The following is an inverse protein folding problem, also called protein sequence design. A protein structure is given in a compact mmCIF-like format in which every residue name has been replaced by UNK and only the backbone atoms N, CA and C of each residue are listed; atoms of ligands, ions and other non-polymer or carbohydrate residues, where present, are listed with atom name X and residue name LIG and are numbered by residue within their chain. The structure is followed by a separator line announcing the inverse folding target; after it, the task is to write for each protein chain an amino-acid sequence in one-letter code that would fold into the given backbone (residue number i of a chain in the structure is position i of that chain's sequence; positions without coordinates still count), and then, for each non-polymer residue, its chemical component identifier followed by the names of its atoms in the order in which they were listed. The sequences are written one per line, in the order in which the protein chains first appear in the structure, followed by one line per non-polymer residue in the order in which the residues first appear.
data_IF_319176599366
#
_entry.id   IF_319176599366
#
_cell.length_a   1.000
_cell.length_b   1.000
_cell.length_c   1.000
_cell.angle_alpha   90.00
_cell.angle_beta   90.00
_cell.angle_gamma   90.00
#
_symmetry.space_group_name_H-M   'P 1'
#
loop_
_entity.id
_entity.type
_entity.pdbx_description
1 polymer ?
#
# COMPACT_ATOMS: atom_id res chain seq x y z
N UNK A 1 -23.49 -0.34 -46.48
CA UNK A 1 -23.11 -1.23 -45.73
C UNK A 1 -21.78 -0.30 -44.74
N UNK A 2 -21.84 0.23 -43.75
CA UNK A 2 -20.70 0.08 -42.60
C UNK A 2 -20.84 -0.71 -41.97
N UNK A 3 -19.44 -0.94 -41.86
CA UNK A 3 -19.04 -2.29 -40.91
C UNK A 3 -18.52 -1.72 -39.67
N UNK A 4 -19.68 -2.31 -39.06
CA UNK A 4 -19.44 -1.50 -37.43
C UNK A 4 -17.86 -2.62 -36.73
N UNK A 5 -16.80 -2.05 -36.84
CA UNK A 5 -15.98 -2.69 -36.37
C UNK A 5 -16.38 -2.48 -34.49
N UNK A 6 -17.12 -3.24 -34.24
CA UNK A 6 -17.01 -3.35 -32.61
C UNK A 6 -16.29 -2.88 -31.86
N UNK A 7 -15.93 -1.81 -31.71
CA UNK A 7 -14.53 -1.29 -31.01
C UNK A 7 -14.45 -2.30 -29.23
N UNK A 8 -13.65 -3.19 -29.54
CA UNK A 8 -13.79 -4.08 -28.43
C UNK A 8 -12.78 -3.68 -26.95
N UNK A 9 -14.04 -3.28 -26.19
CA UNK A 9 -13.24 -2.82 -24.81
C UNK A 9 -12.43 -3.44 -24.35
N UNK A 10 -11.35 -2.43 -24.07
CA UNK A 10 -9.93 -3.01 -23.70
C UNK A 10 -10.39 -3.06 -22.05
N UNK A 11 -10.15 -4.53 -22.04
CA UNK A 11 -10.55 -5.31 -20.39
C UNK A 11 -9.06 -4.75 -19.36
N UNK A 12 -9.77 -4.14 -18.25
CA UNK A 12 -9.35 -3.43 -17.25
C UNK A 12 -7.97 -4.44 -16.22
N UNK A 13 -7.83 -5.68 -16.74
CA UNK A 13 -6.85 -6.07 -15.70
C UNK A 13 -6.16 -7.50 -16.58
N UNK A 14 -4.58 -7.34 -16.70
CA UNK A 14 -4.21 -8.49 -16.91
C UNK A 14 -4.39 -10.10 -17.59
N UNK A 15 -4.53 -10.42 -16.07
CA UNK A 15 -5.14 -11.22 -16.48
C UNK A 15 -6.78 -11.54 -17.24
N UNK A 16 -7.69 -10.93 -16.95
CA UNK A 16 -8.86 -11.09 -18.09
C UNK A 16 -8.03 -9.72 -19.79
N UNK A 17 -7.23 -9.79 -19.49
CA UNK A 17 -6.54 -9.48 -21.01
C UNK A 17 -6.32 -10.94 -21.22
N UNK A 18 -5.29 -11.24 -20.93
CA UNK A 18 -4.93 -12.58 -21.06
C UNK A 18 -5.56 -13.77 -20.87
N UNK A 19 -6.74 -13.96 -20.09
CA UNK A 19 -7.80 -14.72 -20.71
C UNK A 19 -8.46 -14.15 -21.82
N UNK A 20 -8.71 -13.28 -22.02
CA UNK A 20 -9.61 -12.87 -23.43
C UNK A 20 -8.86 -13.34 -24.31
N UNK A 21 -7.76 -13.15 -24.89
CA UNK A 21 -6.84 -13.22 -26.19
C UNK A 21 -6.57 -15.08 -26.07
N UNK A 22 -6.76 -15.75 -24.76
CA UNK A 22 -6.51 -17.14 -24.53
C UNK A 22 -7.92 -17.46 -25.43
N UNK A 23 -8.99 -17.10 -24.85
CA UNK A 23 -10.22 -17.56 -25.46
C UNK A 23 -10.62 -17.08 -26.89
N UNK A 24 -10.01 -15.70 -27.34
CA UNK A 24 -9.85 -15.56 -28.83
C UNK A 24 -9.11 -16.18 -29.71
N UNK A 25 -8.19 -17.14 -29.44
CA UNK A 25 -7.33 -17.74 -30.58
C UNK A 25 -8.45 -19.13 -30.62
N UNK A 26 -8.62 -19.66 -32.43
CA UNK A 26 -8.66 -20.42 -32.54
C UNK A 26 -8.31 -22.26 -32.49
N UNK A 27 -7.92 -21.70 -30.82
CA UNK A 27 -6.92 -23.19 -30.77
C UNK A 27 -7.61 -24.13 -29.66
N UNK A 28 -8.47 -25.36 -30.02
CA UNK A 28 -9.27 -26.34 -29.13
C UNK A 28 -8.23 -26.79 -27.90
N UNK A 29 -7.56 -26.06 -27.54
CA UNK A 29 -6.58 -26.42 -26.47
C UNK A 29 -6.80 -25.40 -25.32
N UNK A 30 -7.56 -25.58 -23.89
CA UNK A 30 -7.52 -25.02 -22.90
C UNK A 30 -6.98 -24.26 -22.73
N UNK A 31 -6.54 -22.62 -22.95
CA UNK A 31 -4.69 -22.46 -22.60
C UNK A 31 -5.06 -22.51 -20.44
N UNK A 32 -4.62 -23.24 -20.06
CA UNK A 32 -4.29 -23.42 -18.30
C UNK A 32 -3.22 -22.28 -18.20
N UNK A 33 -3.64 -21.02 -17.94
CA UNK A 33 -2.83 -20.27 -17.40
C UNK A 33 -2.72 -20.68 -16.13
N UNK A 34 -1.19 -20.76 -15.09
CA UNK A 34 -0.85 -21.08 -13.88
C UNK A 34 -0.69 -19.40 -13.37
N UNK A 35 -1.85 -19.63 -12.01
CA UNK A 35 -1.46 -18.71 -10.75
C UNK A 35 -1.16 -19.61 -9.93
N UNK A 36 0.08 -18.82 -9.57
CA UNK A 36 0.99 -19.25 -8.68
C UNK A 36 1.74 -18.54 -7.76
N UNK A 37 1.36 -18.42 -6.20
CA UNK A 37 2.56 -17.26 -5.66
C UNK A 37 2.75 -15.75 -6.20
N UNK A 38 1.62 -15.46 -6.66
CA UNK A 38 0.85 -13.99 -6.72
C UNK A 38 0.87 -14.14 -8.20
N UNK A 39 1.46 -14.87 -9.00
CA UNK A 39 2.23 -14.60 -10.52
C UNK A 39 1.84 -15.27 -11.84
N UNK A 40 1.36 -14.79 -12.37
CA UNK A 40 1.39 -15.13 -14.10
C UNK A 40 2.14 -15.95 -14.51
N UNK A 41 1.57 -17.56 -14.98
CA UNK A 41 2.87 -18.37 -15.94
C UNK A 41 2.55 -18.60 -16.73
N UNK A 42 3.36 -18.59 -17.92
CA UNK A 42 2.86 -19.06 -19.49
C UNK A 42 4.12 -19.45 -20.01
N UNK A 43 3.91 -20.78 -21.07
CA UNK A 43 4.70 -21.33 -21.60
C UNK A 43 5.41 -20.36 -23.04
N UNK A 44 6.48 -20.42 -23.69
CA UNK A 44 6.68 -20.32 -25.27
C UNK A 44 5.33 -20.23 -25.66
N UNK A 45 4.97 -21.28 -25.81
CA UNK A 45 3.30 -21.59 -26.61
C UNK A 45 2.90 -21.05 -26.61
N UNK A 46 2.22 -20.58 -25.54
CA UNK A 46 1.31 -19.59 -24.82
C UNK A 46 1.23 -18.19 -25.06
N UNK A 47 2.38 -18.11 -24.71
CA UNK A 47 3.14 -16.33 -25.46
C UNK A 47 2.91 -16.38 -26.79
N UNK A 48 3.39 -17.47 -27.55
CA UNK A 48 3.28 -17.45 -29.17
C UNK A 48 1.48 -17.09 -29.44
N UNK A 49 0.55 -17.89 -28.80
CA UNK A 49 -0.88 -17.50 -28.98
C UNK A 49 -0.97 -15.98 -28.65
N UNK A 50 -1.19 -16.05 -27.85
CA UNK A 50 -0.90 -14.52 -26.76
C UNK A 50 -0.39 -13.09 -27.80
N UNK A 51 0.49 -13.40 -27.86
CA UNK A 51 1.23 -12.16 -28.99
C UNK A 51 0.79 -12.58 -30.44
N UNK A 52 0.15 -13.72 -30.81
CA UNK A 52 -0.07 -14.29 -32.34
C UNK A 52 1.64 -13.90 -33.55
N UNK A 53 2.41 -14.82 -32.59
CA UNK A 53 3.74 -14.87 -33.11
C UNK A 53 4.22 -16.64 -33.11
N UNK A 54 5.01 -16.58 -34.17
CA UNK A 54 5.82 -18.16 -33.94
C UNK A 54 6.52 -18.00 -32.37
N UNK A 55 6.45 -19.54 -32.37
CA UNK A 55 7.22 -19.66 -30.89
C UNK A 55 8.45 -19.30 -31.04
N UNK A 56 9.62 -19.67 -32.38
CA UNK A 56 10.98 -19.42 -32.85
C UNK A 56 11.18 -17.67 -31.91
N UNK A 57 9.47 -16.98 -32.29
CA UNK A 57 10.12 -15.61 -32.28
C UNK A 57 9.80 -15.03 -31.19
N UNK A 58 9.07 -16.05 -30.30
CA UNK A 58 9.05 -15.32 -28.50
C UNK A 58 10.55 -16.48 -27.76
N UNK A 59 10.92 -17.28 -28.61
CA UNK A 59 12.17 -17.61 -27.89
C UNK A 59 13.72 -16.41 -28.19
N UNK A 60 13.50 -16.16 -29.30
CA UNK A 60 14.44 -14.56 -30.18
C UNK A 60 13.98 -13.61 -28.82
N UNK A 61 13.38 -13.08 -28.58
CA UNK A 61 13.01 -12.14 -27.70
C UNK A 61 13.31 -12.50 -26.19
N UNK A 62 12.86 -13.59 -26.04
CA UNK A 62 13.14 -14.12 -24.34
C UNK A 62 14.95 -13.93 -24.28
N UNK A 63 15.39 -14.46 -25.40
CA UNK A 63 16.97 -14.52 -25.38
C UNK A 63 17.54 -12.95 -24.96
N UNK A 64 17.05 -12.43 -26.17
CA UNK A 64 17.39 -10.83 -26.27
C UNK A 64 17.10 -10.25 -25.37
N UNK A 65 16.20 -10.39 -24.36
CA UNK A 65 15.92 -10.03 -23.05
C UNK A 65 17.28 -9.76 -21.75
N UNK A 66 17.32 -12.03 -22.21
CA UNK A 66 18.34 -11.60 -20.99
C UNK A 66 19.85 -11.18 -21.78
N UNK A 67 20.34 -11.36 -22.83
CA UNK A 67 21.25 -10.29 -23.49
C UNK A 67 21.48 -9.32 -22.94
N UNK A 68 20.22 -8.42 -22.95
CA UNK A 68 20.19 -7.14 -22.64
C UNK A 68 20.20 -6.45 -21.20
N UNK A 69 20.49 -8.11 -20.21
CA UNK A 69 20.38 -7.63 -18.84
C UNK A 69 19.01 -7.34 -18.82
N UNK A 70 17.75 -6.96 -19.10
CA UNK A 70 16.50 -6.40 -18.95
C UNK A 70 16.14 -7.37 -17.08
N UNK A 71 16.23 -8.80 -17.48
CA UNK A 71 15.36 -10.07 -16.93
C UNK A 71 16.53 -10.86 -17.07
N UNK A 72 16.33 -11.66 -15.65
CA UNK A 72 17.41 -12.94 -15.36
C UNK A 72 16.74 -14.44 -15.32
N UNK A 73 17.00 -15.24 -16.17
CA UNK A 73 16.38 -16.84 -16.02
C UNK A 73 16.28 -17.15 -14.85
N UNK A 74 17.00 -16.87 -14.05
CA UNK A 74 16.57 -17.08 -12.22
C UNK A 74 15.50 -16.87 -11.71
N UNK A 75 15.04 -15.67 -11.91
CA UNK A 75 14.26 -15.02 -11.46
C UNK A 75 13.03 -15.26 -12.33
N UNK A 76 12.73 -15.13 -13.48
CA UNK A 76 11.75 -15.58 -14.56
C UNK A 76 11.66 -16.88 -14.81
N UNK A 77 12.13 -17.56 -14.69
CA UNK A 77 11.80 -19.30 -14.92
C UNK A 77 11.62 -20.07 -14.32
N UNK A 78 10.26 -20.66 -13.88
CA UNK A 78 10.02 -22.08 -13.23
C UNK A 78 9.49 -22.94 -13.93
N UNK A 79 10.16 -24.81 -13.60
CA UNK A 79 9.40 -25.48 -14.40
C UNK A 79 8.48 -26.26 -13.64
N UNK A 80 7.29 -26.46 -14.22
CA UNK A 80 6.06 -27.06 -13.69
C UNK A 80 6.02 -28.14 -14.62
N UNK A 81 5.32 -29.60 -13.72
CA UNK A 81 4.82 -30.80 -13.81
C UNK A 81 4.06 -30.78 -15.25
N UNK A 82 3.55 -31.53 -16.51
CA UNK A 82 2.88 -31.26 -16.72
C UNK A 82 2.32 -33.13 -17.17
N UNK A 83 0.85 -33.33 -16.99
CA UNK A 83 0.50 -34.68 -17.12
C UNK A 83 -0.18 -34.26 -18.32
N UNK A 84 0.42 -34.93 -19.72
CA UNK A 84 -0.67 -34.77 -20.93
C UNK A 84 -1.04 -36.18 -21.32
N UNK A 85 -2.03 -36.49 -22.00
CA UNK A 85 -2.68 -37.86 -22.40
C UNK A 85 -2.13 -37.96 -24.10
N UNK A 86 -0.91 -38.80 -24.41
CA UNK A 86 -0.58 -39.09 -25.55
C UNK A 86 -1.19 -40.40 -25.98
N UNK A 87 -2.29 -40.67 -26.54
CA UNK A 87 -2.91 -41.76 -27.34
C UNK A 87 -3.83 -42.20 -25.95
N UNK A 88 -3.02 -43.60 -25.27
CA UNK A 88 -3.71 -44.05 -24.47
C UNK A 88 -3.00 -44.00 -23.02
N UNK A 89 -1.74 -43.34 -22.97
CA UNK A 89 -1.48 -43.19 -22.17
C UNK A 89 -1.03 -41.59 -21.38
N UNK A 90 -0.71 -41.63 -20.62
CA UNK A 90 -0.20 -40.65 -19.19
C UNK A 90 1.23 -40.06 -19.40
N UNK A 91 1.73 -39.60 -19.87
CA UNK A 91 3.21 -38.64 -19.84
C UNK A 91 3.59 -37.76 -18.77
N UNK A 92 4.09 -37.71 -17.76
CA UNK A 92 4.18 -36.50 -17.22
C UNK A 92 5.61 -35.75 -17.55
N UNK A 93 5.98 -34.47 -17.98
CA UNK A 93 7.25 -33.92 -18.44
C UNK A 93 6.88 -32.45 -17.61
N UNK A 94 8.03 -32.80 -17.64
CA UNK A 94 8.80 -30.89 -17.09
C UNK A 94 8.69 -29.74 -18.48
N UNK A 95 7.90 -28.61 -17.90
CA UNK A 95 7.87 -27.69 -18.99
C UNK A 95 8.06 -26.63 -18.29
N UNK A 96 9.02 -25.80 -18.56
CA UNK A 96 9.66 -24.25 -18.34
C UNK A 96 8.28 -23.62 -18.88
N UNK A 97 7.90 -22.35 -17.61
CA UNK A 97 7.01 -21.43 -17.96
C UNK A 97 7.88 -19.89 -17.15
N UNK A 98 7.09 -19.12 -17.71
CA UNK A 98 7.79 -17.92 -17.30
C UNK A 98 6.81 -16.89 -16.59
N UNK A 99 7.33 -15.92 -16.05
CA UNK A 99 6.65 -15.62 -14.93
C UNK A 99 5.76 -13.91 -15.89
N UNK A 100 5.09 -13.26 -15.15
CA UNK A 100 4.58 -11.98 -15.75
C UNK A 100 5.22 -10.72 -16.09
N UNK A 101 6.59 -10.81 -15.51
CA UNK A 101 7.53 -10.05 -16.00
C UNK A 101 8.00 -10.49 -17.29
N UNK A 102 8.37 -11.57 -17.70
CA UNK A 102 8.82 -11.82 -18.75
C UNK A 102 7.99 -11.88 -19.92
N UNK A 103 6.76 -11.95 -19.55
CA UNK A 103 5.56 -11.91 -20.58
C UNK A 103 5.56 -10.51 -21.19
N UNK A 104 5.15 -9.48 -20.14
CA UNK A 104 5.46 -7.88 -20.19
C UNK A 104 6.29 -7.70 -21.08
N UNK A 105 7.80 -8.10 -20.75
CA UNK A 105 9.07 -7.82 -21.55
C UNK A 105 9.04 -8.29 -22.93
N UNK A 106 8.48 -9.14 -23.26
CA UNK A 106 7.93 -10.13 -24.39
C UNK A 106 7.07 -8.90 -25.02
N UNK A 107 6.34 -8.86 -24.52
CA UNK A 107 5.07 -7.81 -25.36
C UNK A 107 5.76 -6.43 -25.47
N UNK A 108 6.84 -6.03 -24.96
CA UNK A 108 6.92 -5.02 -25.77
C UNK A 108 8.02 -5.12 -27.08
N UNK A 109 8.21 -6.32 -27.21
CA UNK A 109 9.34 -6.93 -28.00
C UNK A 109 9.00 -7.15 -29.19
N UNK A 110 7.68 -7.48 -29.24
CA UNK A 110 6.57 -7.79 -30.73
C UNK A 110 6.48 -7.05 -30.78
N UNK A 111 6.38 -6.64 -32.66
CA UNK A 111 5.77 -5.80 -33.38
C UNK A 111 5.11 -6.22 -33.66
N UNK A 112 3.32 -6.27 -33.25
CA UNK A 112 2.09 -5.91 -34.44
C UNK A 112 1.07 -5.90 -33.91
N UNK A 113 -0.35 -5.78 -34.09
CA UNK A 113 -1.57 -5.37 -33.69
C UNK A 113 -2.10 -5.90 -32.29
N UNK A 114 -1.48 -6.93 -31.89
CA UNK A 114 -1.47 -7.55 -30.82
C UNK A 114 -0.79 -7.04 -29.26
N UNK A 115 0.52 -7.39 -29.43
CA UNK A 115 0.80 -6.01 -28.49
C UNK A 115 0.93 -4.84 -29.16
N UNK A 116 0.71 -4.04 -29.66
CA UNK A 116 0.26 -2.33 -29.90
C UNK A 116 -1.07 -2.74 -28.86
N UNK A 117 -1.86 -3.41 -28.83
CA UNK A 117 -3.18 -3.12 -27.86
C UNK A 117 -2.47 -3.56 -26.90
N UNK A 118 -1.68 -4.89 -26.39
CA UNK A 118 -1.04 -4.49 -24.85
C UNK A 118 -0.57 -3.61 -24.39
N UNK A 119 0.80 -3.10 -25.43
CA UNK A 119 1.14 -1.40 -24.32
C UNK A 119 0.11 -0.44 -24.57
N UNK A 120 -1.20 -0.05 -25.27
CA UNK A 120 -2.14 0.68 -24.76
C UNK A 120 -2.59 0.57 -24.15
N UNK A 121 -2.95 -1.04 -23.31
CA UNK A 121 -3.30 -1.15 -21.97
C UNK A 121 -2.21 -0.76 -20.90
N UNK A 122 -1.02 -1.48 -20.88
CA UNK A 122 -0.01 -1.32 -20.01
C UNK A 122 0.53 0.24 -19.99
N UNK A 123 0.50 1.54 -21.03
CA UNK A 123 0.46 2.26 -20.85
C UNK A 123 -0.60 3.74 -20.15
N UNK A 124 -1.84 2.86 -20.20
CA UNK A 124 -2.86 3.26 -19.71
C UNK A 124 -2.78 3.26 -18.07
N UNK A 125 -2.43 1.27 -17.49
CA UNK A 125 -2.41 1.69 -16.11
C UNK A 125 -0.78 2.67 -15.75
N UNK A 126 0.51 2.85 -16.43
CA UNK A 126 1.68 3.41 -15.84
C UNK A 126 1.32 4.75 -16.19
N UNK A 127 -0.13 5.70 -16.64
CA UNK A 127 -0.40 7.05 -17.04
C UNK A 127 -1.03 6.94 -15.70
N UNK A 128 -2.43 6.22 -15.02
CA UNK A 128 -2.76 6.37 -14.30
C UNK A 128 -1.95 6.24 -13.13
N UNK A 129 -0.97 5.06 -12.98
CA UNK A 129 0.12 5.36 -11.55
C UNK A 129 0.66 6.99 -11.40
N UNK A 130 1.37 7.01 -12.66
CA UNK A 130 1.96 8.32 -12.87
C UNK A 130 1.43 9.42 -12.31
N UNK A 131 0.02 9.42 -12.51
CA UNK A 131 -0.32 10.99 -12.86
C UNK A 131 -1.26 11.00 -11.43
N UNK A 132 -1.78 9.98 -10.71
CA UNK A 132 -3.05 9.71 -9.47
C UNK A 132 -1.78 9.15 -8.26
N UNK A 133 -1.05 8.71 -8.71
CA UNK A 133 -0.02 7.57 -7.72
C UNK A 133 -0.60 6.10 -7.58
N UNK A 134 -1.98 5.45 -8.42
CA UNK A 134 -2.28 4.25 -8.29
C UNK A 134 -3.07 4.14 -9.53
N UNK A 135 -3.45 2.72 -9.76
CA UNK A 135 -4.09 2.31 -10.43
C UNK A 135 -4.71 1.04 -10.19
N UNK A 136 -6.28 1.21 -9.96
CA UNK A 136 -6.89 0.54 -9.47
C UNK A 136 -8.01 -0.19 -10.78
N UNK A 137 -8.58 -1.62 -10.80
CA UNK A 137 -9.66 -2.28 -11.37
C UNK A 137 -10.40 -2.73 -10.98
N UNK A 138 -11.70 -1.14 -10.31
CA UNK A 138 -12.63 -1.09 -9.27
C UNK A 138 -13.93 -2.60 -9.71
N UNK A 139 -13.96 -2.74 -11.09
CA UNK A 139 -15.10 -3.59 -11.86
C UNK A 139 -14.62 -5.09 -11.07
N UNK A 140 -13.43 -5.86 -11.08
CA UNK A 140 -12.19 -6.53 -10.35
C UNK A 140 -12.51 -6.47 -9.32
N UNK A 141 -12.71 -5.47 -8.81
CA UNK A 141 -12.30 -5.87 -6.83
C UNK A 141 -14.03 -5.88 -6.35
N UNK A 142 -14.97 -5.30 -7.41
CA UNK A 142 -16.44 -5.35 -7.03
C UNK A 142 -16.60 -7.12 -7.24
N UNK A 143 -16.45 -7.20 -8.11
CA UNK A 143 -17.16 -8.53 -8.49
C UNK A 143 -16.94 -9.79 -8.43
N UNK A 144 -15.69 -9.53 -7.16
CA UNK A 144 -14.77 -10.90 -6.75
C UNK A 144 -14.12 -11.32 -7.70
N UNK A 145 -13.56 -10.80 -8.34
CA UNK A 145 -12.98 -12.14 -9.46
C UNK A 145 -11.81 -12.87 -8.53
N UNK A 146 -11.83 -14.29 -9.09
CA UNK A 146 -11.48 -16.05 -8.66
C UNK A 146 -10.25 -15.73 -8.36
N UNK A 147 -9.29 -14.91 -8.54
CA UNK A 147 -7.83 -14.81 -8.02
C UNK A 147 -7.60 -13.84 -6.71
N UNK A 148 -8.42 -13.07 -6.14
CA UNK A 148 -8.02 -12.34 -4.84
C UNK A 148 -8.66 -13.08 -4.09
N UNK A 149 -7.49 -13.15 -3.16
CA UNK A 149 -8.23 -14.19 -1.80
C UNK A 149 -8.69 -12.72 -1.06
N UNK A 150 -9.41 -13.26 -0.04
CA UNK A 150 -9.69 -12.72 1.38
C UNK A 150 -8.89 -12.10 1.68
N UNK A 151 -7.54 -12.66 2.19
CA UNK A 151 -6.58 -11.90 2.51
C UNK A 151 -6.14 -10.49 1.97
N UNK A 152 -6.22 -10.53 0.50
CA UNK A 152 -5.24 -9.77 0.02
C UNK A 152 -6.89 -8.25 -0.36
N UNK A 153 -8.00 -8.73 -0.34
CA UNK A 153 -9.03 -7.50 -0.39
C UNK A 153 -8.61 -7.17 1.35
N UNK A 154 -8.93 -7.94 2.03
CA UNK A 154 -8.55 -7.25 3.89
C UNK A 154 -6.87 -6.82 3.66
N UNK A 155 -6.09 -6.83 3.15
CA UNK A 155 -4.77 -6.01 2.83
C UNK A 155 -5.03 -4.67 2.40
N UNK A 156 -5.89 -4.92 1.01
CA UNK A 156 -6.12 -3.45 0.57
C UNK A 156 -7.21 -2.61 1.13
N UNK A 157 -7.78 -2.90 1.99
CA UNK A 157 -8.62 -2.22 3.19
C UNK A 157 -7.70 -1.37 4.24
N UNK A 158 -6.87 -2.04 5.12
CA UNK A 158 -6.16 -1.79 5.55
C UNK A 158 -5.34 -0.72 4.84
N UNK A 159 -4.73 -0.48 3.39
CA UNK A 159 -4.06 -0.07 3.24
C UNK A 159 -4.44 1.33 2.73
N UNK A 160 -6.09 1.43 2.38
CA UNK A 160 -7.09 2.50 2.58
C UNK A 160 -7.34 2.82 3.75
N UNK A 161 -7.43 2.45 4.54
CA UNK A 161 -7.67 3.36 6.11
C UNK A 161 -6.36 4.10 6.54
N UNK A 162 -5.07 3.37 6.18
CA UNK A 162 -3.77 4.17 6.42
C UNK A 162 -3.96 5.49 5.65
N UNK A 163 -3.98 5.38 4.22
CA UNK A 163 -4.24 6.52 3.66
C UNK A 163 -4.75 7.71 4.06
N UNK A 164 -5.82 7.09 4.78
CA UNK A 164 -7.32 8.21 4.98
C UNK A 164 -6.84 8.68 6.56
N UNK A 165 -5.84 7.98 7.27
CA UNK A 165 -5.45 7.93 8.28
C UNK A 165 -3.57 9.33 8.37
N UNK A 166 -3.53 9.35 7.15
CA UNK A 166 -2.06 10.00 7.25
C UNK A 166 -2.49 11.47 7.94
N UNK A 167 -2.39 11.60 8.90
CA UNK A 167 -2.56 13.07 9.81
C UNK A 167 -3.04 14.36 8.90
N UNK A 168 -2.23 14.66 7.67
CA UNK A 168 -1.98 15.74 7.36
C UNK A 168 -4.02 15.67 6.66
N UNK A 169 -4.18 14.12 6.11
CA UNK A 169 -5.45 13.95 5.20
C UNK A 169 -7.12 14.38 6.41
N UNK A 170 -6.26 13.46 7.41
CA UNK A 170 -7.60 13.20 8.42
C UNK A 170 -7.60 15.02 9.20
N UNK A 171 -6.86 15.46 9.13
CA UNK A 171 -6.85 16.85 9.66
C UNK A 171 -7.20 17.92 8.84
N UNK A 172 -7.14 17.57 7.41
CA UNK A 172 -7.77 18.59 6.31
C UNK A 172 -9.46 17.90 6.06
N UNK A 173 -9.96 16.67 6.16
CA UNK A 173 -11.03 16.02 6.54
C UNK A 173 -12.16 16.63 7.38
N UNK A 174 -11.32 16.70 8.63
CA UNK A 174 -12.12 17.32 9.88
C UNK A 174 -12.39 18.75 9.82
N UNK A 175 -11.41 19.43 9.53
CA UNK A 175 -11.63 20.57 9.22
C UNK A 175 -12.88 20.93 8.08
N UNK A 176 -12.33 20.41 7.08
CA UNK A 176 -13.62 20.41 6.13
C UNK A 176 -15.15 20.23 6.29
N UNK A 177 -15.32 19.59 7.03
CA UNK A 177 -16.49 19.11 8.00
C UNK A 177 -16.92 19.97 8.72
N UNK A 178 -16.33 20.59 9.24
CA UNK A 178 -16.21 21.46 10.88
C UNK A 178 -16.04 23.18 9.92
N UNK A 179 -15.90 23.54 8.77
CA UNK A 179 -15.76 24.20 8.15
C UNK A 179 -17.46 24.65 8.05
N UNK A 180 -18.15 23.63 8.06
CA UNK A 180 -19.60 23.81 8.33
C UNK A 180 -20.53 24.23 8.99
N UNK A 181 -19.61 24.68 10.33
CA UNK A 181 -20.42 24.72 11.45
C UNK A 181 -20.69 26.73 11.35
N UNK A 182 -22.28 26.81 12.45
CA UNK A 182 -22.18 28.22 12.00
C UNK A 182 -21.51 29.01 12.44
N UNK A 183 -20.77 28.91 14.02
CA UNK A 183 -19.57 29.15 14.81
C UNK A 183 -18.02 28.81 14.10
N UNK A 184 -17.77 28.43 13.06
CA UNK A 184 -16.36 28.13 12.90
C UNK A 184 -15.51 29.39 12.33
N UNK A 185 -14.60 29.60 13.00
CA UNK A 185 -13.73 30.74 12.52
C UNK A 185 -12.08 29.81 12.57
N UNK A 186 -11.83 29.94 12.00
CA UNK A 186 -10.35 29.11 10.98
C UNK A 186 -8.98 29.77 12.05
N UNK A 187 -9.10 30.94 12.29
CA UNK A 187 -8.22 32.07 13.02
C UNK A 187 -8.41 32.19 14.90
N UNK A 188 -9.65 31.56 15.42
CA UNK A 188 -9.98 31.22 16.62
C UNK A 188 -9.23 30.22 17.57
N UNK A 189 -8.98 30.54 18.68
CA UNK A 189 -8.52 29.91 20.08
C UNK A 189 -9.32 28.43 20.10
N UNK A 190 -10.33 28.92 20.00
CA UNK A 190 -11.38 27.87 20.32
C UNK A 190 -11.66 26.31 19.18
N UNK A 191 -11.62 26.70 17.93
CA UNK A 191 -11.38 25.78 16.70
C UNK A 191 -10.24 25.17 17.03
N UNK A 192 -9.02 26.11 17.45
CA UNK A 192 -7.55 24.75 17.67
C UNK A 192 -7.85 23.60 19.19
N UNK A 193 -8.69 24.41 19.76
CA UNK A 193 -8.55 23.59 21.20
C UNK A 193 -9.78 22.52 20.48
N UNK A 194 -10.65 22.32 19.68
CA UNK A 194 -11.47 21.88 19.25
C UNK A 194 -10.81 20.48 18.93
N UNK A 195 -9.81 20.82 17.87
CA UNK A 195 -8.98 20.05 17.33
C UNK A 195 -8.44 19.05 17.83
N UNK A 196 -7.90 19.79 19.03
CA UNK A 196 -7.10 19.02 19.72
C UNK A 196 -7.83 17.79 20.90
N UNK A 197 -9.09 18.83 20.90
CA UNK A 197 -9.86 17.86 21.84
C UNK A 197 -10.94 16.86 20.52
N UNK A 198 -10.63 16.61 20.08
CA UNK A 198 -11.11 15.71 19.12
C UNK A 198 -10.13 14.65 18.71
N UNK A 199 -9.00 14.73 18.58
CA UNK A 199 -7.83 14.00 18.81
C UNK A 199 -7.55 13.30 20.37
N UNK A 200 -7.51 13.71 21.14
CA UNK A 200 -7.41 13.44 22.44
C UNK A 200 -8.85 12.17 22.78
N UNK A 201 -9.93 12.64 22.46
CA UNK A 201 -10.83 12.10 22.96
C UNK A 201 -10.96 10.29 22.00
N UNK A 202 -10.48 10.97 20.52
CA UNK A 202 -10.10 9.57 19.95
C UNK A 202 -9.34 8.31 20.38
N UNK A 203 -7.91 9.27 20.53
CA UNK A 203 -6.93 8.51 21.41
C UNK A 203 -7.37 7.73 22.66
N UNK A 204 -8.03 8.30 23.49
CA UNK A 204 -8.51 7.84 24.64
C UNK A 204 -9.79 6.84 24.80
N UNK A 205 -10.35 6.57 23.66
CA UNK A 205 -11.32 6.00 23.36
C UNK A 205 -10.44 4.63 23.24
N UNK A 206 -9.34 4.71 22.34
CA UNK A 206 -8.46 3.47 22.18
C UNK A 206 -7.74 3.01 23.39
N UNK A 207 -6.93 3.51 24.19
CA UNK A 207 -5.66 3.47 25.36
C UNK A 207 -5.87 3.71 26.35
N UNK A 208 -6.96 4.90 26.37
CA UNK A 208 -7.18 5.45 27.61
C UNK A 208 -6.06 6.53 28.11
N UNK A 209 -5.46 7.01 27.29
CA UNK A 209 -4.54 8.22 27.31
C UNK A 209 -5.20 9.35 26.62
N UNK A 210 -4.46 10.53 26.66
CA UNK A 210 -4.64 11.67 25.71
C UNK A 210 -3.36 11.22 24.41
N UNK A 211 -3.04 11.88 23.48
CA UNK A 211 -1.58 12.24 23.01
C UNK A 211 -0.39 12.01 23.43
N UNK A 212 -0.49 12.82 24.26
CA UNK A 212 0.72 13.89 25.20
C UNK A 212 1.13 13.04 26.58
N UNK A 213 -0.28 12.14 26.76
CA UNK A 213 0.29 11.01 28.00
C UNK A 213 0.75 9.99 27.70
N UNK A 214 0.42 9.40 26.11
CA UNK A 214 0.87 8.39 25.69
C UNK A 214 2.26 8.53 25.21
N UNK A 215 2.53 9.90 24.80
CA UNK A 215 4.38 10.10 24.60
C UNK A 215 4.68 9.87 26.08
N UNK A 216 4.72 10.82 26.85
CA UNK A 216 4.99 10.20 28.07
C UNK A 216 5.17 9.13 29.19
N UNK A 217 4.46 7.83 28.68
CA UNK A 217 4.16 6.66 29.20
C UNK A 217 5.55 5.80 28.70
N UNK A 218 5.38 5.97 27.01
CA UNK A 218 5.60 4.65 26.45
C UNK A 218 7.40 5.69 25.80
N UNK A 219 7.01 6.95 26.22
CA UNK A 219 9.01 7.37 25.03
C UNK A 219 10.39 7.10 26.28
N UNK A 220 10.92 6.65 26.49
CA UNK A 220 12.05 5.69 27.28
C UNK A 220 13.29 5.38 26.48
N UNK A 221 14.50 6.15 26.70
CA UNK A 221 15.73 5.97 25.69
C UNK A 221 16.14 4.59 26.31
N UNK A 222 15.90 3.59 27.17
CA UNK A 222 16.54 2.57 27.76
C UNK A 222 15.57 1.50 26.76
N UNK A 223 14.34 1.48 26.47
CA UNK A 223 13.88 0.45 25.22
C UNK A 223 14.23 0.94 23.99
N UNK A 224 14.33 -0.93 23.55
CA UNK A 224 14.46 -0.76 22.07
C UNK A 224 13.84 0.13 21.72
N UNK A 225 14.38 1.24 20.32
CA UNK A 225 13.79 2.27 19.38
C UNK A 225 13.26 3.53 20.58
N UNK A 226 13.78 3.62 21.44
CA UNK A 226 12.49 4.62 22.84
C UNK A 226 11.60 4.17 23.14
N UNK A 227 11.17 3.40 22.69
CA UNK A 227 9.44 2.89 22.59
C UNK A 227 8.73 2.94 21.73
N UNK A 228 8.95 3.81 20.58
CA UNK A 228 8.64 3.67 19.68
C UNK A 228 8.31 2.66 18.42
N UNK A 229 7.46 2.35 17.69
CA UNK A 229 6.77 1.12 17.07
C UNK A 229 6.81 1.45 15.36
N UNK A 230 7.05 3.24 15.50
CA UNK A 230 7.37 3.42 13.97
C UNK A 230 7.65 4.93 13.85
N UNK A 231 8.62 4.97 12.79
CA UNK A 231 9.25 6.13 12.40
C UNK A 231 9.26 6.61 10.92
N UNK A 232 9.56 7.63 10.57
CA UNK A 232 9.19 8.24 9.09
C UNK A 232 10.45 7.27 8.41
N UNK A 233 11.49 7.03 9.02
CA UNK A 233 12.80 5.72 7.99
C UNK A 233 12.38 4.45 8.92
N UNK A 234 11.43 3.83 9.04
CA UNK A 234 11.51 2.60 9.81
C UNK A 234 11.04 1.57 8.70
N UNK A 235 11.79 0.06 8.87
CA UNK A 235 12.52 0.01 9.72
C UNK A 235 13.71 -0.01 10.14
N UNK A 236 14.38 0.76 9.11
CA UNK A 236 16.21 0.77 9.30
C UNK A 236 16.61 1.96 9.14
N UNK A 237 15.75 3.26 8.95
CA UNK A 237 16.54 4.15 9.30
C UNK A 237 16.72 4.87 10.60
N UNK A 238 16.98 5.50 11.28
CA UNK A 238 17.11 6.52 11.60
C UNK A 238 16.23 7.15 12.37
N UNK A 239 15.92 7.01 13.65
CA UNK A 239 15.01 7.72 14.48
C UNK A 239 15.09 9.15 14.11
N UNK A 240 14.21 10.46 14.31
CA UNK A 240 14.63 11.71 14.10
C UNK A 240 13.85 12.19 15.15
N UNK A 241 14.86 13.20 15.69
CA UNK A 241 13.74 14.35 16.40
C UNK A 241 12.40 14.31 16.66
N UNK A 242 11.86 14.81 15.22
CA UNK A 242 10.53 15.16 15.23
C UNK A 242 9.38 14.15 15.35
N UNK A 243 10.02 12.51 15.12
CA UNK A 243 9.59 11.28 14.97
C UNK A 243 9.10 11.28 16.57
N UNK A 244 9.75 11.75 17.67
CA UNK A 244 9.65 11.16 18.93
C UNK A 244 8.51 12.43 19.96
N UNK A 245 7.65 13.17 19.26
CA UNK A 245 7.09 14.10 19.43
C UNK A 245 5.50 13.78 18.99
N UNK A 246 5.68 12.59 18.37
CA UNK A 246 4.27 12.17 17.29
C UNK A 246 3.68 11.00 18.00
N UNK A 247 2.41 10.70 19.48
CA UNK A 247 1.77 9.91 19.47
C UNK A 247 1.62 8.54 18.74
N UNK A 248 0.90 8.67 17.56
CA UNK A 248 1.08 7.76 16.47
C UNK A 248 2.36 6.56 16.63
N UNK A 249 3.51 7.02 16.76
CA UNK A 249 4.30 6.74 16.86
C UNK A 249 4.91 5.56 17.72
N UNK A 250 4.23 5.62 18.80
CA UNK A 250 4.03 4.78 20.36
C UNK A 250 3.15 3.64 20.21
N UNK A 251 1.96 3.54 19.30
CA UNK A 251 1.16 2.53 19.30
C UNK A 251 1.37 1.66 18.91
N UNK A 252 0.70 0.19 19.71
CA UNK A 252 0.97 -0.92 19.24
C UNK A 252 -0.01 -1.24 17.96
N UNK A 253 0.67 -2.51 16.97
CA UNK A 253 0.12 -2.48 16.05
C UNK A 253 -1.67 -2.52 16.08
N UNK A 254 -2.05 -3.28 17.22
CA UNK A 254 -3.50 -3.43 17.58
C UNK A 254 -4.20 -1.75 18.06
N UNK A 255 -3.43 -1.42 18.63
CA UNK A 255 -4.16 0.25 19.04
C UNK A 255 -4.17 1.12 17.91
N UNK A 256 -3.20 1.13 16.70
CA UNK A 256 -3.18 1.61 15.48
C UNK A 256 -4.12 1.16 15.06
N UNK A 257 -4.32 0.03 14.51
CA UNK A 257 -5.63 -0.54 13.86
C UNK A 257 -7.05 -0.13 14.19
N UNK A 258 -7.25 -0.22 15.67
CA UNK A 258 -8.47 0.47 16.30
C UNK A 258 -8.44 1.45 16.33
N UNK A 259 -7.72 1.98 16.33
CA UNK A 259 -7.66 3.55 15.96
C UNK A 259 -7.97 4.41 14.45
N UNK A 260 -7.17 3.53 13.46
CA UNK A 260 -7.49 3.73 12.00
C UNK A 260 -9.11 3.56 12.45
N UNK A 261 -9.62 2.11 12.46
CA UNK A 261 -11.11 2.21 12.33
C UNK A 261 -12.57 3.02 12.89
N UNK A 262 -11.80 3.43 14.34
CA UNK A 262 -13.28 4.28 14.94
C UNK A 262 -12.96 5.53 14.18
N UNK A 263 -11.42 5.85 13.76
CA UNK A 263 -11.79 7.63 13.18
C UNK A 263 -12.28 7.14 11.75
N UNK A 264 -12.10 6.06 10.70
CA UNK A 264 -12.78 6.27 9.54
C UNK A 264 -14.01 6.19 9.81
N UNK A 265 -14.81 5.74 11.04
CA UNK A 265 -16.08 5.10 11.41
C UNK A 265 -16.55 6.76 11.53
N UNK A 266 -16.08 7.35 12.08
CA UNK A 266 -16.23 8.88 12.51
C UNK A 266 -15.95 10.05 11.70
N UNK A 267 -15.05 9.95 10.71
CA UNK A 267 -15.66 10.19 9.27
C UNK A 267 -16.06 10.35 8.23
N UNK A 268 -16.92 8.75 8.04
CA UNK A 268 -17.97 8.70 7.76
C UNK A 268 -19.14 8.89 8.23
N UNK A 269 -19.38 8.84 9.27
CA UNK A 269 -20.71 9.24 10.09
C UNK A 269 -20.93 11.26 10.10
N UNK A 270 -19.56 11.94 10.10
CA UNK A 270 -19.57 13.04 10.17
C UNK A 270 -19.97 13.69 9.00
N UNK A 271 -19.19 12.79 7.89
CA UNK A 271 -19.67 13.36 6.30
C UNK A 271 -21.08 13.65 5.90
N UNK A 272 -21.62 11.81 6.40
CA UNK A 272 -23.25 12.06 6.23
C UNK A 272 -23.59 12.93 7.28
N UNK A 273 -23.51 13.53 8.16
CA UNK A 273 -24.05 14.77 9.22
C UNK A 273 -24.06 15.74 8.22
N UNK A 274 -22.97 16.01 7.95
CA UNK A 274 -22.54 17.31 7.16
C UNK A 274 -23.09 17.47 6.10
N UNK A 275 -23.23 16.54 5.05
CA UNK A 275 -24.38 16.02 3.82
C UNK A 275 -25.94 16.44 4.13
N UNK A 276 -26.26 16.39 5.74
CA UNK A 276 -27.58 16.50 5.58
C UNK A 276 -28.14 18.37 5.71
N UNK A 277 -27.13 19.16 5.53
CA UNK A 277 -27.42 20.65 5.52
C UNK A 277 -27.55 21.02 7.01
N UNK A 278 -27.55 20.00 7.97
CA UNK A 278 -28.52 21.10 9.38
C UNK A 278 -27.82 22.13 9.64
N UNK A 279 -27.80 23.15 10.43
CA UNK A 279 -27.27 23.95 11.22
C UNK A 279 -26.50 23.71 12.58
N UNK A 280 -25.15 23.70 12.13
CA UNK A 280 -24.60 22.70 13.39
C UNK A 280 -23.68 23.84 13.77
N UNK A 281 -23.57 23.67 15.37
CA UNK A 281 -22.11 24.57 15.78
C UNK A 281 -21.45 24.12 16.19
N UNK A 282 -19.95 24.39 16.53
CA UNK A 282 -19.05 23.19 16.79
C UNK A 282 -18.92 22.57 18.40
N UNK A 283 -20.03 23.22 19.06
CA UNK A 283 -20.54 22.02 20.46
C UNK A 283 -21.46 21.65 20.01
N UNK A 284 -22.32 21.67 19.22
CA UNK A 284 -22.96 20.40 18.42
C UNK A 284 -22.51 19.17 17.57
N UNK A 285 -21.22 19.61 16.77
CA UNK A 285 -20.19 18.57 16.50
C UNK A 285 -19.66 17.84 17.94
N UNK A 286 -18.93 18.67 19.09
CA UNK A 286 -18.52 17.80 20.36
C UNK A 286 -19.72 16.95 20.97
N UNK A 287 -20.80 17.21 20.97
CA UNK A 287 -21.82 16.32 21.68
C UNK A 287 -22.01 15.36 20.50
N UNK A 288 -22.19 15.59 19.12
CA UNK A 288 -21.99 13.88 18.32
C UNK A 288 -21.00 13.40 18.35
N UNK A 289 -19.83 13.87 18.49
CA UNK A 289 -18.58 12.82 18.57
C UNK A 289 -18.76 12.28 19.62
N UNK A 290 -19.51 12.71 21.18
CA UNK A 290 -19.41 12.32 22.19
C UNK A 290 -20.39 11.07 22.02
N UNK A 291 -21.70 11.42 21.37
CA UNK A 291 -22.93 10.11 21.11
C UNK A 291 -22.31 8.81 20.51
N UNK A 292 -21.36 9.26 19.59
CA UNK A 292 -20.82 8.37 18.47
C UNK A 292 -19.61 7.71 19.07
N UNK A 293 -18.99 8.04 19.97
CA UNK A 293 -18.13 6.88 20.78
C UNK A 293 -18.81 5.90 22.31
N UNK A 294 -19.53 6.71 22.79
CA UNK A 294 -20.44 5.94 23.99
C UNK A 294 -21.41 5.18 22.67
N UNK A 295 -21.50 5.05 21.68
CA UNK A 295 -23.08 4.46 20.95
C UNK A 295 -21.40 3.09 20.16
N UNK A 296 -20.66 3.09 20.62
CA UNK A 296 -19.49 2.13 19.97
C UNK A 296 -18.76 2.08 21.46
N UNK A 297 -19.23 2.24 22.30
CA UNK A 297 -19.30 1.37 23.48
C UNK A 297 -17.85 1.44 24.34
N UNK A 298 -17.29 3.23 23.56
CA UNK A 298 -15.82 3.74 24.13
C UNK A 298 -16.23 4.52 25.36
N UNK A 299 -15.42 4.60 26.57
CA UNK A 299 -15.44 5.77 27.46
C UNK A 299 -15.15 6.85 26.97
N UNK A 300 -15.67 8.14 27.17
CA UNK A 300 -15.09 9.58 26.92
C UNK A 300 -14.34 10.34 27.62
N UNK A 301 -14.10 11.06 26.91
CA UNK A 301 -12.38 12.08 28.01
C UNK A 301 -13.35 12.76 28.18
N UNK A 302 -13.38 13.34 29.69
CA UNK A 302 -14.32 14.48 30.36
C UNK A 302 -13.29 15.48 30.58
N UNK A 303 -11.93 15.60 30.50
CA UNK A 303 -11.06 16.91 30.71
C UNK A 303 -10.20 16.65 29.88
N UNK A 304 -9.24 17.70 30.20
CA UNK A 304 -8.15 17.73 28.60
C UNK A 304 -6.70 17.06 29.04
N UNK A 305 -6.87 15.76 29.49
CA UNK A 305 -5.60 15.13 30.14
C UNK A 305 -4.83 16.15 31.10
N UNK A 306 -3.56 15.31 32.06
CA UNK A 306 -3.16 16.07 33.00
C UNK A 306 -1.53 16.03 32.00
N UNK A 307 -1.51 16.36 30.97
CA UNK A 307 -0.01 16.45 30.18
C UNK A 307 -0.47 17.48 29.44
N UNK A 308 0.00 18.61 29.01
CA UNK A 308 0.37 19.30 27.63
C UNK A 308 1.27 18.69 26.77
N UNK A 309 0.88 19.11 25.55
CA UNK A 309 1.43 18.65 24.30
C UNK A 309 3.19 19.37 24.60
N UNK A 310 3.15 20.73 24.94
CA UNK A 310 4.24 21.32 25.54
C UNK A 310 5.48 20.44 25.81
N UNK A 311 4.61 19.55 27.14
CA UNK A 311 5.47 18.61 28.49
C UNK A 311 5.92 17.66 27.56
N UNK A 312 5.00 17.20 27.00
CA UNK A 312 5.43 15.88 26.37
C UNK A 312 6.23 15.96 25.35
N UNK A 313 6.46 17.10 24.27
CA UNK A 313 7.29 16.84 23.15
C UNK A 313 8.53 17.57 24.17
N UNK A 314 8.54 18.03 25.34
CA UNK A 314 9.71 18.72 25.72
C UNK A 314 10.54 17.60 26.95
N UNK A 315 9.77 16.43 26.95
CA UNK A 315 10.00 14.80 28.01
C UNK A 315 10.91 13.78 26.42
N UNK A 316 9.45 13.60 25.53
CA UNK A 316 10.30 13.09 24.41
C UNK A 316 11.64 13.34 23.74
N UNK A 317 11.59 14.88 23.53
CA UNK A 317 12.92 14.95 23.08
C UNK A 317 14.46 15.18 23.75
N UNK A 318 13.40 15.18 25.43
CA UNK A 318 14.90 14.99 26.79
C UNK A 318 15.68 13.31 26.10
N UNK A 319 14.11 12.22 26.02
CA UNK A 319 14.81 11.23 25.74
C UNK A 319 15.50 10.65 24.97
N UNK A 320 14.90 11.48 24.07
CA UNK A 320 15.86 11.11 22.37
C UNK A 320 17.11 11.39 22.36
N UNK A 321 17.35 12.95 23.24
CA UNK A 321 19.05 13.17 23.61
C UNK A 321 19.95 11.92 24.07
N UNK A 322 19.25 11.39 25.09
CA UNK A 322 19.37 10.10 25.41
C UNK A 322 20.30 9.35 24.65
N UNK A 323 18.89 8.60 23.91
CA UNK A 323 18.73 7.57 22.95
C UNK A 323 19.66 7.45 21.75
N UNK A 324 20.18 8.98 21.50
CA UNK A 324 20.88 9.53 19.84
C UNK A 324 22.30 8.88 20.06
N UNK A 325 22.87 9.01 21.35
CA UNK A 325 24.15 8.44 21.85
C UNK A 325 24.01 7.13 21.40
N UNK A 326 23.09 6.06 21.83
CA UNK A 326 23.22 4.93 21.40
C UNK A 326 22.98 4.53 19.99
N UNK A 327 21.82 5.21 19.29
CA UNK A 327 21.20 5.26 18.37
C UNK A 327 23.12 4.90 17.19
N UNK A 328 23.32 6.93 17.20
CA UNK A 328 24.78 6.85 16.55
C UNK A 328 25.85 6.23 16.46
N UNK A 329 25.97 5.33 17.38
CA UNK A 329 27.13 3.82 17.96
C UNK A 329 26.55 2.68 16.92
N UNK A 330 25.18 2.25 17.01
CA UNK A 330 24.85 1.20 16.13
C UNK A 330 24.47 1.41 14.59
N UNK A 331 24.41 2.75 14.24
CA UNK A 331 24.53 3.20 13.30
C UNK A 331 25.74 3.34 12.27
N UNK A 332 26.60 2.50 11.82
CA UNK A 332 27.78 2.79 10.44
C UNK A 332 27.25 3.81 9.52
N UNK A 333 28.46 4.53 9.61
CA UNK A 333 27.74 6.02 8.53
C UNK A 333 28.71 5.04 7.16
N UNK A 334 28.30 5.35 5.83
CA UNK A 334 28.76 5.39 5.00
C UNK A 334 30.14 5.26 4.84
N UNK A 335 30.42 6.48 5.41
CA UNK A 335 31.97 6.33 5.36
C UNK A 335 32.72 5.42 5.92
N UNK A 336 32.19 4.64 7.15
CA UNK A 336 32.95 3.69 7.96
C UNK A 336 33.00 2.32 7.22
N UNK A 337 31.58 2.59 6.29
CA UNK A 337 31.49 1.17 5.16
C UNK A 337 32.31 1.19 4.05
N UNK A 338 32.76 2.59 3.63
CA UNK A 338 33.81 2.64 2.58
C UNK A 338 35.01 2.33 3.36
N UNK A 339 35.43 2.71 4.09
CA UNK A 339 36.82 2.40 5.30
C UNK A 339 36.92 0.79 5.05
N UNK A 340 35.91 0.20 5.67
CA UNK A 340 36.70 -1.09 6.25
C UNK A 340 36.53 -1.93 4.62
N UNK A 341 35.50 -1.21 3.08
CA UNK A 341 35.63 -2.16 2.35
C UNK A 341 37.22 -1.43 1.82
N UNK A 342 37.90 -0.10 1.94
CA UNK A 342 38.84 -0.11 1.45
C UNK A 342 40.30 -0.76 2.74
N UNK A 343 40.55 -1.25 3.52
CA UNK A 343 40.97 -2.45 4.34
C UNK A 343 40.71 -3.76 3.69
N UNK A 344 40.01 -3.77 3.29
CA UNK A 344 39.65 -5.36 2.65
C UNK A 344 39.91 -5.39 1.46
N UNK A 345 40.03 -4.24 0.67
CA UNK A 345 41.00 -3.84 -0.43
C UNK A 345 42.19 -4.16 -0.32
N UNK A 346 42.89 -3.76 0.61
CA UNK A 346 44.10 -3.49 0.88
C UNK A 346 45.04 -5.29 1.48
N UNK A 347 43.76 -5.80 2.72
CA UNK A 347 44.23 -7.36 2.71
C UNK A 347 44.29 -7.98 1.91
N UNK A 348 43.41 -7.88 0.14
CA UNK A 348 43.83 -8.89 -0.32
C UNK A 348 45.04 -8.80 -1.59
N UNK A 349 45.91 -7.72 -1.73
CA UNK A 349 46.79 -7.28 -2.30
C UNK A 349 47.55 -7.58 -1.75
N UNK A 350 48.14 -8.04 -0.46
CA UNK A 350 49.28 -8.35 0.37
C UNK A 350 48.94 -9.92 0.14
#
# INVERSE_FOLDING_TARGET
MRNDKQEQAIRSSAAEYLTFVAATGDSTESMEMRYEDENIWLTQKMMSALYDVDVRTINEHIQKIYEDGELTDEATIRNFRIVQTEGSRQVSRQVKHYNLQMIIAVGFKVNNDRAVQFRKWANTIVKDYTIQGWAMDSDRLKNGGSVLTREYFDHLLEQIREIRMSERKFYQKITDIYATALDYDKSSKTTRLFFSEVQNKLHWAIHRHTAAELIVERANAEKPHMGLTSWEQYPNGKIQKYDVSIAKNYLSREELQALERIVTMYLDYAEYQAGRHIPMTMQDWSQRLNRFLEFNEHEILHDTGWVTHEIAKAFAESEFEKYRIVQDRMFESDFDHFLALEEQAERKND
#
